data_IF_701838523877
#
_entry.id   IF_701838523877
#
_cell.length_a   1.000
_cell.length_b   1.000
_cell.length_c   1.000
_cell.angle_alpha   90.00
_cell.angle_beta   90.00
_cell.angle_gamma   90.00
#
_symmetry.space_group_name_H-M   'P 1'
#
loop_
_entity.id
_entity.type
_entity.pdbx_description
1 polymer ?
#
# COMPACT_ATOMS: atom_id res chain seq x y z
N UNK A 1 -1.51 0.74 -43.84
CA UNK A 1 -1.07 2.13 -43.25
C UNK A 1 0.41 1.02 -42.30
N UNK A 2 1.79 2.41 -42.44
CA UNK A 2 2.83 1.71 -42.28
C UNK A 2 2.80 1.64 -40.65
N UNK A 3 4.10 0.86 -40.04
CA UNK A 3 3.73 0.25 -38.62
C UNK A 3 4.35 1.43 -37.67
N UNK A 4 5.39 2.27 -38.14
CA UNK A 4 5.17 3.62 -37.51
C UNK A 4 3.93 4.52 -37.44
N UNK A 5 3.42 4.58 -38.34
CA UNK A 5 1.74 5.24 -38.02
C UNK A 5 0.81 4.58 -37.19
N UNK A 6 1.01 3.05 -37.37
CA UNK A 6 -0.10 2.14 -35.90
C UNK A 6 0.09 2.59 -34.98
N UNK A 7 1.47 2.87 -34.70
CA UNK A 7 1.98 2.79 -33.05
C UNK A 7 1.84 4.07 -33.04
N UNK A 8 1.99 5.03 -33.63
CA UNK A 8 1.49 6.90 -33.33
C UNK A 8 0.12 6.93 -33.11
N UNK A 9 -1.34 6.01 -33.73
CA UNK A 9 -2.43 5.95 -33.76
C UNK A 9 -2.59 5.01 -32.47
N UNK A 10 -1.67 4.24 -32.20
CA UNK A 10 -1.80 3.49 -30.90
C UNK A 10 -1.78 4.11 -29.88
N UNK A 11 -1.01 5.43 -29.74
CA UNK A 11 -0.41 5.89 -28.56
C UNK A 11 -1.25 6.81 -28.71
N UNK A 12 -1.90 7.56 -29.19
CA UNK A 12 -2.67 8.63 -29.15
C UNK A 12 -4.50 8.18 -28.74
N UNK A 13 -4.61 6.73 -29.31
CA UNK A 13 -5.59 6.00 -28.90
C UNK A 13 -5.49 5.85 -27.53
N UNK A 14 -4.46 5.54 -26.75
CA UNK A 14 -4.32 5.36 -25.54
C UNK A 14 -4.42 6.84 -24.67
N UNK A 15 -3.86 7.81 -25.18
CA UNK A 15 -3.92 9.02 -24.52
C UNK A 15 -5.18 9.49 -24.35
N UNK A 16 -6.07 9.52 -25.34
CA UNK A 16 -7.61 9.36 -25.82
C UNK A 16 -8.70 8.78 -24.25
N UNK A 17 -8.60 7.24 -24.70
CA UNK A 17 -9.39 6.54 -23.21
C UNK A 17 -8.58 7.09 -21.69
N UNK A 18 -7.20 7.28 -21.71
CA UNK A 18 -7.15 8.01 -20.41
C UNK A 18 -7.55 9.01 -19.81
N UNK A 19 -7.66 10.29 -21.35
CA UNK A 19 -8.62 11.83 -20.85
C UNK A 19 -10.05 11.70 -20.89
N UNK A 20 -10.16 10.27 -20.96
CA UNK A 20 -12.11 9.72 -20.46
C UNK A 20 -12.58 10.07 -22.35
N UNK A 21 -11.71 10.25 -22.95
CA UNK A 21 -12.30 10.61 -24.10
C UNK A 21 -12.93 9.19 -25.22
N UNK A 22 -13.46 8.15 -24.40
CA UNK A 22 -13.62 6.72 -25.11
C UNK A 22 -14.28 6.52 -26.69
N UNK A 23 -15.30 7.69 -26.75
CA UNK A 23 -15.86 7.29 -28.22
C UNK A 23 -14.69 7.74 -29.29
N UNK A 24 -14.19 8.72 -29.41
CA UNK A 24 -12.72 9.19 -30.23
C UNK A 24 -11.61 7.79 -30.18
N UNK A 25 -11.39 7.39 -28.97
CA UNK A 25 -10.61 6.51 -28.26
C UNK A 25 -10.90 5.42 -29.47
N UNK A 26 -12.18 5.19 -29.37
CA UNK A 26 -13.03 3.66 -30.22
C UNK A 26 -12.76 3.91 -31.84
N UNK A 27 -12.86 5.42 -32.19
CA UNK A 27 -12.72 5.69 -33.63
C UNK A 27 -11.17 4.92 -34.28
N UNK A 28 -10.05 5.51 -33.39
CA UNK A 28 -8.86 5.42 -33.82
C UNK A 28 -8.61 3.90 -33.46
N UNK A 29 -9.36 3.10 -32.72
CA UNK A 29 -9.15 1.86 -32.62
C UNK A 29 -9.69 0.81 -33.81
N UNK A 30 -10.26 1.40 -34.17
CA UNK A 30 -11.52 0.47 -35.36
C UNK A 30 -10.99 0.89 -36.84
N UNK A 31 -10.18 2.04 -36.55
CA UNK A 31 -8.94 2.52 -37.79
C UNK A 31 -7.92 1.18 -37.56
N UNK A 32 -7.24 1.57 -36.97
CA UNK A 32 -5.98 0.59 -36.57
C UNK A 32 -6.58 -1.08 -36.57
N UNK A 33 -7.78 -1.66 -36.44
CA UNK A 33 -8.59 -3.06 -36.59
C UNK A 33 -8.59 -3.13 -38.03
N UNK A 34 -9.17 -1.75 -38.80
CA UNK A 34 -9.40 -2.29 -40.06
C UNK A 34 -7.64 -2.32 -40.89
N UNK A 35 -6.82 -1.57 -40.76
CA UNK A 35 -5.54 -1.33 -41.14
C UNK A 35 -4.56 -3.00 -40.63
N UNK A 36 -5.36 -3.70 -39.56
CA UNK A 36 -4.19 -4.50 -38.75
C UNK A 36 -5.24 -5.85 -37.95
N UNK A 37 -6.03 -6.47 -38.55
CA UNK A 37 -7.19 -7.21 -38.13
C UNK A 37 -6.20 -8.35 -37.25
N UNK A 38 -7.57 -8.97 -36.33
CA UNK A 38 -6.82 -9.73 -35.72
C UNK A 38 -5.56 -9.20 -34.34
N UNK A 39 -4.91 -8.36 -34.27
CA UNK A 39 -4.04 -7.68 -33.54
C UNK A 39 -4.38 -8.18 -32.06
N UNK A 40 -3.96 -8.51 -31.17
CA UNK A 40 -4.43 -8.79 -29.79
C UNK A 40 -4.16 -7.39 -29.06
N UNK A 41 -2.66 -6.67 -29.13
CA UNK A 41 -2.96 -5.37 -28.91
C UNK A 41 -4.11 -4.62 -29.11
N UNK A 42 -4.78 -4.44 -30.60
CA UNK A 42 -5.14 -3.72 -30.67
C UNK A 42 -7.02 -3.79 -30.19
N UNK A 43 -7.30 -5.25 -30.06
CA UNK A 43 -8.48 -5.60 -29.95
C UNK A 43 -8.67 -5.53 -28.12
N UNK A 44 -7.60 -5.86 -27.50
CA UNK A 44 -7.97 -5.30 -26.14
C UNK A 44 -8.39 -4.35 -25.79
N UNK A 45 -7.69 -3.22 -26.10
CA UNK A 45 -8.26 -1.27 -26.04
C UNK A 45 -9.13 -1.74 -26.40
N UNK A 46 -9.66 -2.10 -27.79
CA UNK A 46 -10.94 -1.86 -28.51
C UNK A 46 -12.37 -2.36 -27.74
N UNK A 47 -12.12 -3.74 -27.20
CA UNK A 47 -13.15 -3.97 -26.46
C UNK A 47 -13.49 -3.18 -25.28
N UNK A 48 -12.54 -2.70 -24.06
CA UNK A 48 -12.06 -1.86 -23.52
C UNK A 48 -13.02 -0.40 -23.26
N UNK A 49 -12.77 -0.25 -24.98
CA UNK A 49 -13.17 1.39 -25.08
C UNK A 49 -15.02 0.87 -25.29
N UNK A 50 -15.37 -0.24 -25.92
CA UNK A 50 -16.69 -0.57 -26.18
C UNK A 50 -17.81 -0.58 -25.21
N UNK A 51 -17.13 -1.60 -24.21
CA UNK A 51 -17.26 -1.28 -23.02
C UNK A 51 -17.64 0.09 -22.36
N UNK A 52 -16.67 1.14 -22.62
CA UNK A 52 -17.08 2.34 -21.72
C UNK A 52 -17.99 2.87 -22.38
N UNK A 53 -18.05 2.99 -23.73
CA UNK A 53 -19.36 3.60 -24.83
C UNK A 53 -20.45 3.14 -24.51
N UNK A 54 -20.73 1.79 -23.57
CA UNK A 54 -22.06 1.01 -23.42
C UNK A 54 -22.55 0.20 -24.58
N UNK A 55 -21.51 0.02 -25.84
CA UNK A 55 -21.66 -1.17 -26.39
C UNK A 55 -21.58 -2.61 -26.23
N UNK A 56 -21.72 -2.99 -24.99
CA UNK A 56 -21.62 -4.20 -24.29
C UNK A 56 -21.26 -5.98 -24.92
N UNK A 57 -22.36 -5.97 -25.47
CA UNK A 57 -22.69 -7.09 -26.43
C UNK A 57 -21.31 -7.04 -27.27
N UNK A 58 -20.75 -6.27 -28.20
CA UNK A 58 -19.94 -6.24 -28.62
C UNK A 58 -18.29 -6.81 -28.06
N UNK A 59 -17.98 -5.86 -27.33
CA UNK A 59 -17.17 -5.99 -26.00
C UNK A 59 -16.90 -6.99 -25.45
N UNK A 60 -18.03 -7.78 -25.28
CA UNK A 60 -18.31 -9.42 -24.98
C UNK A 60 -17.89 -10.03 -26.28
N UNK A 61 -18.28 -9.78 -27.49
CA UNK A 61 -18.11 -10.82 -28.53
C UNK A 61 -16.17 -10.64 -28.73
N UNK A 62 -15.95 -9.57 -28.58
CA UNK A 62 -13.95 -9.10 -29.02
C UNK A 62 -13.47 -10.30 -28.21
N UNK A 63 -13.70 -9.94 -26.75
CA UNK A 63 -13.18 -10.85 -25.45
C UNK A 63 -13.44 -12.71 -26.00
N UNK A 64 -14.19 -12.72 -26.08
CA UNK A 64 -14.08 -14.51 -26.44
C UNK A 64 -13.78 -14.55 -27.79
N UNK A 65 -13.27 -14.28 -28.49
CA UNK A 65 -12.47 -13.83 -29.97
C UNK A 65 -10.58 -13.69 -29.17
N UNK A 66 -10.80 -12.91 -28.84
CA UNK A 66 -9.39 -12.99 -27.81
C UNK A 66 -9.05 -14.36 -26.97
N UNK A 67 -10.14 -14.47 -26.52
CA UNK A 67 -9.99 -15.74 -25.43
C UNK A 67 -9.17 -16.96 -26.39
N UNK A 68 -10.27 -16.85 -27.61
CA UNK A 68 -10.68 -18.56 -28.12
C UNK A 68 -9.79 -18.35 -29.12
N UNK A 69 -8.85 -16.98 -29.85
CA UNK A 69 -7.74 -17.30 -30.69
C UNK A 69 -6.40 -17.21 -30.16
N UNK A 70 -6.13 -16.57 -29.13
CA UNK A 70 -5.19 -16.03 -28.07
C UNK A 70 -4.81 -16.14 -27.05
N UNK A 71 -5.72 -17.09 -26.37
CA UNK A 71 -5.87 -17.43 -25.11
C UNK A 71 -5.23 -16.41 -23.79
N UNK A 72 -5.92 -15.15 -24.22
CA UNK A 72 -5.62 -13.86 -23.39
C UNK A 72 -6.16 -14.05 -22.22
N UNK A 73 -5.48 -13.70 -20.90
CA UNK A 73 -5.91 -14.12 -19.74
C UNK A 73 -6.40 -12.63 -19.02
N UNK A 74 -6.20 -11.70 -19.60
CA UNK A 74 -7.23 -10.30 -20.18
C UNK A 74 -8.19 -9.98 -20.14
N UNK A 75 -7.92 -10.78 -21.75
CA UNK A 75 -9.75 -10.78 -22.01
C UNK A 75 -11.00 -11.57 -21.48
N UNK A 76 -10.01 -12.54 -20.47
CA UNK A 76 -10.86 -13.40 -19.89
C UNK A 76 -11.24 -12.88 -18.49
N UNK A 77 -10.64 -12.06 -17.73
CA UNK A 77 -10.51 -11.12 -16.91
C UNK A 77 -11.93 -10.14 -16.88
N UNK A 78 -11.73 -9.26 -18.10
CA UNK A 78 -12.65 -8.31 -18.71
C UNK A 78 -14.15 -8.58 -18.75
N UNK A 79 -14.14 -9.73 -19.25
CA UNK A 79 -15.18 -10.58 -20.24
C UNK A 79 -16.15 -10.81 -18.43
N UNK A 80 -15.29 -11.70 -17.63
CA UNK A 80 -16.01 -11.88 -15.98
C UNK A 80 -16.38 -10.49 -15.52
N UNK A 81 -15.60 -9.38 -15.54
CA UNK A 81 -16.01 -8.18 -15.11
C UNK A 81 -16.93 -7.61 -15.78
N UNK A 82 -17.24 -7.30 -17.12
CA UNK A 82 -18.24 -7.03 -17.76
C UNK A 82 -19.62 -7.77 -17.40
N UNK A 83 -19.51 -9.01 -17.38
CA UNK A 83 -21.08 -10.23 -17.09
C UNK A 83 -21.44 -9.99 -15.45
N UNK A 84 -20.66 -9.95 -14.59
CA UNK A 84 -20.61 -9.33 -13.28
C UNK A 84 -21.73 -7.97 -13.17
N UNK A 85 -20.99 -6.64 -14.03
CA UNK A 85 -21.20 -5.35 -14.14
C UNK A 85 -22.63 -5.32 -15.05
N UNK A 86 -23.36 -6.18 -15.85
CA UNK A 86 -24.49 -6.46 -16.67
C UNK A 86 -24.99 -7.29 -16.58
N UNK A 87 -24.72 -8.04 -15.72
CA UNK A 87 -25.46 -9.24 -14.80
C UNK A 87 -27.10 -8.16 -14.78
N UNK A 88 -27.88 -8.22 -15.26
CA UNK A 88 -29.50 -7.26 -15.64
C UNK A 88 -29.26 -8.53 -13.31
N UNK A 89 -30.22 -7.15 -12.81
CA UNK A 89 -30.68 -7.54 -11.65
C UNK A 89 -31.82 -8.63 -11.78
N UNK A 90 -32.11 -9.34 -12.46
CA UNK A 90 -33.07 -9.87 -13.14
C UNK A 90 -33.28 -11.16 -13.06
N UNK A 91 -33.10 -11.41 -11.84
CA UNK A 91 -33.88 -12.85 -11.10
C UNK A 91 -33.94 -12.83 -9.40
N UNK A 92 -34.23 -11.28 -9.06
CA UNK A 92 -34.63 -11.31 -8.09
C UNK A 92 -36.10 -10.32 -8.12
N UNK A 93 -36.72 -10.28 -9.29
CA UNK A 93 -38.20 -10.12 -9.31
C UNK A 93 -38.87 -11.44 -9.69
N UNK A 94 -38.33 -12.73 -10.28
CA UNK A 94 -39.35 -13.57 -10.40
C UNK A 94 -39.72 -14.31 -9.15
N UNK A 95 -40.81 -13.39 -8.56
CA UNK A 95 -41.54 -13.81 -7.37
C UNK A 95 -42.86 -14.61 -8.62
N UNK A 96 -42.94 -15.40 -8.47
CA UNK A 96 -44.10 -15.95 -9.29
C UNK A 96 -45.58 -15.23 -8.07
N UNK A 97 -45.82 -14.15 -8.36
CA UNK A 97 -47.49 -14.08 -8.51
C UNK A 97 -48.41 -14.63 -9.02
N UNK A 98 -49.50 -15.22 -8.85
CA UNK A 98 -50.42 -15.76 -9.66
C UNK A 98 -51.38 -14.64 -9.76
N UNK A 99 -51.03 -13.65 -11.32
CA UNK A 99 -52.55 -13.32 -11.03
C UNK A 99 -53.50 -14.07 -12.18
N UNK A 100 -54.46 -14.73 -11.56
CA UNK A 100 -55.86 -15.09 -11.91
C UNK A 100 -55.96 -13.76 -12.83
N UNK A 101 -56.00 -13.97 -14.05
CA UNK A 101 -57.12 -13.24 -15.17
C UNK A 101 -58.36 -14.38 -15.53
N UNK A 102 -59.26 -13.91 -14.70
CA UNK A 102 -60.66 -14.85 -15.08
C UNK A 102 -61.07 -13.58 -15.44
N UNK A 103 -61.85 -13.23 -17.23
CA UNK A 103 -62.38 -12.32 -17.69
C UNK A 103 -62.08 -10.98 -17.65
N UNK A 104 -62.14 -11.16 -19.42
CA UNK A 104 -63.06 -9.88 -20.25
C UNK A 104 -62.07 -9.21 -21.50
N UNK A 105 -63.00 -10.25 -22.30
CA UNK A 105 -62.96 -9.61 -24.05
C UNK A 105 -62.27 -8.32 -24.55
N UNK A 106 -61.44 -8.63 -25.82
CA UNK A 106 -62.32 -8.35 -27.11
C UNK A 106 -62.61 -7.27 -27.41
N UNK A 107 -61.64 -6.34 -27.93
CA UNK A 107 -62.36 -5.11 -28.94
C UNK A 107 -61.05 -4.56 -29.88
N UNK A 108 -60.69 -4.51 -30.97
CA UNK A 108 -59.98 -3.96 -31.90
C UNK A 108 -59.84 -2.30 -31.73
N UNK A 109 -58.66 -1.89 -31.78
CA UNK A 109 -58.55 -0.75 -32.22
C UNK A 109 -56.63 -0.78 -33.02
N UNK A 110 -56.83 -0.35 -33.89
CA UNK A 110 -55.76 -0.41 -35.20
C UNK A 110 -55.10 1.46 -34.86
N UNK A 111 -54.29 1.54 -35.04
CA UNK A 111 -53.73 3.14 -34.67
C UNK A 111 -52.98 3.57 -33.66
N UNK A 112 -51.74 3.09 -33.08
CA UNK A 112 -50.84 3.35 -32.55
C UNK A 112 -49.61 3.20 -32.63
N UNK A 113 -49.08 4.21 -33.95
CA UNK A 113 -47.11 3.57 -34.42
C UNK A 113 -47.00 4.87 -34.38
N UNK A 114 -47.79 6.31 -33.85
CA UNK A 114 -47.33 7.40 -33.72
C UNK A 114 -46.82 7.71 -32.40
N UNK A 115 -46.17 7.32 -31.95
CA UNK A 115 -46.10 8.01 -29.93
C UNK A 115 -44.81 6.98 -29.69
N UNK A 116 -43.75 6.85 -30.85
CA UNK A 116 -43.07 6.05 -30.57
C UNK A 116 -41.55 7.06 -30.99
N UNK A 117 -42.49 8.40 -31.32
CA UNK A 117 -40.91 9.22 -31.69
C UNK A 117 -40.86 10.57 -30.53
N UNK A 118 -41.29 10.68 -29.73
CA UNK A 118 -41.07 11.39 -28.66
C UNK A 118 -39.37 10.66 -27.54
N UNK A 119 -39.02 10.88 -27.83
CA UNK A 119 -37.13 10.18 -27.53
C UNK A 119 -36.99 11.51 -26.60
N UNK A 120 -37.41 11.97 -25.40
CA UNK A 120 -36.77 12.35 -24.11
C UNK A 120 -35.50 12.21 -23.95
N UNK A 121 -34.68 12.96 -24.53
CA UNK A 121 -33.38 13.33 -24.35
C UNK A 121 -32.89 13.90 -22.72
N UNK A 122 -33.31 12.65 -21.53
CA UNK A 122 -32.79 12.39 -20.88
C UNK A 122 -31.13 12.65 -20.34
N UNK A 123 -30.68 13.74 -19.89
CA UNK A 123 -29.20 13.30 -19.93
C UNK A 123 -29.32 11.84 -19.01
N UNK A 124 -28.05 11.51 -19.90
CA UNK A 124 -27.31 10.06 -19.23
C UNK A 124 -27.22 9.90 -17.54
N UNK A 125 -27.62 9.01 -16.71
CA UNK A 125 -26.66 9.18 -15.12
C UNK A 125 -25.70 9.47 -15.45
N UNK A 126 -25.05 10.30 -14.25
CA UNK A 126 -23.93 10.98 -14.22
C UNK A 126 -22.98 9.50 -13.75
N UNK A 127 -22.14 8.78 -14.73
CA UNK A 127 -21.53 7.29 -15.04
C UNK A 127 -20.80 7.08 -13.05
N UNK A 128 -20.42 5.89 -12.96
CA UNK A 128 -20.33 5.97 -11.72
C UNK A 128 -18.72 5.86 -11.92
N UNK A 129 -17.88 6.31 -10.81
CA UNK A 129 -16.60 6.76 -11.06
C UNK A 129 -15.47 6.17 -11.45
N UNK A 130 -14.97 5.97 -12.38
CA UNK A 130 -14.40 5.08 -13.06
C UNK A 130 -13.14 4.73 -12.45
N UNK A 131 -12.99 2.82 -11.49
CA UNK A 131 -11.68 2.27 -11.56
C UNK A 131 -10.29 2.41 -12.22
N UNK A 132 -9.90 2.89 -11.82
CA UNK A 132 -8.18 3.05 -12.58
C UNK A 132 -7.63 1.80 -13.19
N UNK A 133 -6.94 1.60 -14.35
CA UNK A 133 -6.53 0.31 -14.91
C UNK A 133 -5.06 -0.37 -13.73
N UNK A 134 -5.21 -1.55 -13.55
CA UNK A 134 -4.60 -1.99 -12.46
C UNK A 134 -2.86 -1.48 -12.96
N UNK A 135 -2.15 -1.25 -11.84
CA UNK A 135 -0.39 -1.27 -12.37
C UNK A 135 0.16 -2.21 -12.64
N UNK A 136 1.30 -2.61 -13.59
CA UNK A 136 2.31 -3.40 -14.21
C UNK A 136 2.40 -3.76 -12.92
N UNK A 137 2.81 -5.34 -12.64
CA UNK A 137 3.30 -6.04 -11.47
C UNK A 137 4.81 -5.57 -11.47
N UNK A 138 5.01 -5.34 -12.77
CA UNK A 138 6.84 -5.21 -12.82
C UNK A 138 7.16 -4.32 -12.32
N UNK A 139 6.81 -2.82 -12.17
CA UNK A 139 7.16 -1.87 -11.34
C UNK A 139 7.28 -2.14 -9.56
N UNK A 140 6.86 -2.97 -8.85
CA UNK A 140 6.31 -3.64 -7.93
C UNK A 140 7.74 -4.54 -7.87
N UNK A 141 8.17 -5.20 -8.87
CA UNK A 141 9.34 -6.22 -9.11
C UNK A 141 10.29 -5.29 -8.43
N UNK A 142 10.72 -4.05 -8.91
CA UNK A 142 11.87 -3.43 -8.97
C UNK A 142 11.74 -2.84 -7.81
N UNK A 143 10.95 -2.02 -7.43
CA UNK A 143 11.29 -1.34 -6.39
C UNK A 143 11.20 -2.55 -4.96
N UNK A 144 10.18 -3.60 -5.21
CA UNK A 144 10.44 -4.57 -4.15
C UNK A 144 12.32 -5.34 -3.80
N UNK A 145 13.02 -5.55 -5.37
CA UNK A 145 13.81 -6.00 -5.32
C UNK A 145 14.99 -4.68 -4.58
N UNK A 146 14.84 -3.55 -4.52
CA UNK A 146 15.34 -2.75 -4.21
C UNK A 146 15.57 -2.75 -2.25
N UNK A 147 14.33 -2.18 -2.11
CA UNK A 147 14.14 -2.20 -0.64
C UNK A 147 14.23 -3.86 0.08
N UNK A 148 14.23 -5.16 -0.62
CA UNK A 148 14.83 -6.10 -0.46
C UNK A 148 16.88 -5.89 0.12
N UNK A 149 17.04 -5.62 -1.18
CA UNK A 149 18.65 -5.67 -1.18
C UNK A 149 19.07 -4.50 -0.14
N UNK A 150 18.22 -3.74 0.30
CA UNK A 150 18.56 -2.83 1.20
C UNK A 150 18.23 -3.31 2.98
N UNK A 151 17.20 -4.15 2.89
CA UNK A 151 17.72 -4.68 4.32
C UNK A 151 18.70 -6.09 4.43
N UNK A 152 18.65 -6.58 3.28
CA UNK A 152 19.78 -7.23 3.19
C UNK A 152 21.33 -7.00 3.61
N UNK A 153 21.83 -5.34 3.09
CA UNK A 153 22.85 -5.00 3.35
C UNK A 153 22.67 -4.50 4.96
N UNK A 154 21.41 -3.69 5.46
CA UNK A 154 21.17 -2.69 6.62
C UNK A 154 21.28 -3.93 7.79
N UNK A 155 20.77 -4.93 7.66
CA UNK A 155 20.53 -6.25 8.58
C UNK A 155 21.83 -6.80 9.11
N UNK A 156 22.69 -7.22 8.62
CA UNK A 156 24.62 -7.78 8.34
C UNK A 156 25.28 -6.47 9.06
N UNK A 157 25.25 -5.44 8.39
CA UNK A 157 25.85 -4.49 9.39
C UNK A 157 25.22 -3.63 10.45
N UNK A 158 24.18 -3.80 10.67
CA UNK A 158 23.87 -4.00 12.24
C UNK A 158 24.36 -5.04 13.05
N UNK A 159 24.08 -6.18 12.31
CA UNK A 159 24.52 -7.36 13.26
C UNK A 159 26.22 -7.43 13.43
N UNK A 160 26.78 -6.71 12.52
CA UNK A 160 28.26 -6.19 11.95
C UNK A 160 28.56 -5.71 13.55
N UNK A 161 28.22 -4.14 13.85
CA UNK A 161 28.52 -3.43 15.00
C UNK A 161 28.03 -4.05 16.34
N UNK A 162 27.31 -5.05 15.84
CA UNK A 162 26.61 -5.87 17.36
C UNK A 162 28.03 -6.53 17.80
N UNK A 163 28.54 -7.15 16.93
CA UNK A 163 29.94 -8.31 17.49
C UNK A 163 30.75 -7.43 17.54
N UNK A 164 31.39 -6.43 17.67
CA UNK A 164 32.74 -5.76 17.30
C UNK A 164 32.73 -4.44 18.70
N UNK A 165 32.73 -5.25 19.94
CA UNK A 165 33.68 -4.55 21.19
C UNK A 165 34.83 -5.41 21.21
N UNK A 166 35.81 -5.24 20.77
CA UNK A 166 36.87 -6.34 21.63
C UNK A 166 36.63 -5.58 22.87
N UNK A 167 36.56 -7.13 23.57
CA UNK A 167 36.57 -6.97 25.39
C UNK A 167 37.65 -6.62 24.83
N UNK A 168 38.11 -5.32 25.64
CA UNK A 168 39.61 -4.90 26.54
C UNK A 168 39.52 -5.70 27.13
N UNK A 169 41.17 -6.75 26.75
CA UNK A 169 41.29 -7.96 27.50
C UNK A 169 41.66 -7.34 29.17
N UNK A 170 41.14 -7.48 30.31
CA UNK A 170 41.11 -7.54 31.77
C UNK A 170 42.66 -6.95 31.75
N UNK A 171 42.92 -5.90 32.02
CA UNK A 171 44.13 -4.99 32.45
C UNK A 171 44.25 -5.82 33.53
N UNK A 172 45.26 -6.51 33.62
CA UNK A 172 45.35 -7.37 34.98
C UNK A 172 46.34 -6.02 35.53
N UNK A 173 45.29 -5.94 37.08
CA UNK A 173 45.84 -5.04 37.81
C UNK A 173 47.02 -5.33 38.98
N UNK A 174 48.17 -4.43 38.59
CA UNK A 174 49.10 -5.10 39.60
C UNK A 174 48.90 -5.65 40.99
N UNK A 175 49.57 -6.56 41.16
CA UNK A 175 49.41 -6.92 42.86
C UNK A 175 49.90 -5.81 43.83
N UNK A 176 48.64 -4.99 44.13
CA UNK A 176 49.11 -4.19 45.50
C UNK A 176 49.63 -5.64 46.91
N UNK A 177 50.99 -5.91 46.46
CA UNK A 177 51.38 -6.69 48.26
C UNK A 177 51.52 -5.67 48.69
N UNK A 178 50.95 -5.19 49.42
CA UNK A 178 51.75 -4.50 51.18
C UNK A 178 50.37 -3.79 51.48
N UNK A 179 50.52 -3.93 53.38
CA UNK A 179 50.88 -3.85 54.20
C UNK A 179 50.04 -4.18 55.44
N UNK A 180 50.39 -5.19 56.71
CA UNK A 180 50.02 -5.48 57.55
C UNK A 180 50.32 -4.52 58.55
N UNK A 181 49.65 -3.66 59.07
CA UNK A 181 49.91 -2.78 60.03
C UNK A 181 48.44 -3.45 61.15
N UNK A 182 48.56 -3.54 62.40
CA UNK A 182 48.19 -4.07 63.30
C UNK A 182 47.98 -3.19 64.65
N UNK A 183 46.69 -3.05 65.15
CA UNK A 183 46.82 -1.97 66.30
C UNK A 183 44.92 -2.30 67.31
N UNK A 184 45.40 -2.96 68.01
CA UNK A 184 43.85 -3.02 68.94
C UNK A 184 43.38 -1.78 69.78
N UNK A 185 42.11 -2.72 69.98
CA UNK A 185 41.35 -1.86 71.40
C UNK A 185 40.61 -0.25 71.16
N UNK A 186 39.10 -0.46 71.10
CA UNK A 186 38.69 -0.48 72.10
C UNK A 186 36.64 -0.69 71.80
N UNK A 187 36.55 -0.96 73.24
CA UNK A 187 35.26 -1.05 73.83
C UNK A 187 33.75 -1.55 73.15
N UNK A 188 33.39 -2.29 73.55
CA UNK A 188 31.64 -3.18 73.55
C UNK A 188 30.73 -2.27 74.49
N UNK A 189 29.98 -1.80 73.15
CA UNK A 189 28.48 -1.96 73.65
C UNK A 189 27.66 -2.62 73.22
N UNK A 190 27.03 -3.38 74.09
CA UNK A 190 25.89 -4.64 73.73
C UNK A 190 24.57 -3.62 73.13
N UNK A 191 24.26 -3.72 71.64
CA UNK A 191 22.99 -3.35 71.24
C UNK A 191 22.32 -4.92 71.01
N UNK A 192 21.17 -5.24 71.75
CA UNK A 192 20.47 -6.43 70.84
C UNK A 192 20.24 -6.31 69.17
N UNK A 193 21.04 -7.31 68.81
CA UNK A 193 20.85 -7.75 67.42
C UNK A 193 19.26 -7.81 67.21
N UNK A 194 18.86 -6.84 66.74
CA UNK A 194 17.63 -7.56 65.57
C UNK A 194 18.60 -8.50 64.16
N UNK A 195 17.37 -9.65 63.69
CA UNK A 195 17.89 -9.78 62.19
C UNK A 195 17.35 -8.57 61.12
N UNK A 196 19.19 -8.25 60.99
CA UNK A 196 18.81 -7.70 59.61
C UNK A 196 19.12 -8.82 58.65
N UNK A 197 17.76 -9.03 58.51
CA UNK A 197 17.27 -9.39 56.89
C UNK A 197 18.01 -9.06 55.79
N UNK A 198 19.34 -9.50 55.57
CA UNK A 198 19.94 -9.38 54.40
C UNK A 198 18.70 -8.93 53.41
N UNK A 199 18.47 -7.99 52.84
CA UNK A 199 17.72 -7.76 51.86
C UNK A 199 18.72 -8.22 50.91
N UNK A 200 18.47 -9.18 49.96
CA UNK A 200 19.05 -10.07 49.00
C UNK A 200 19.42 -9.07 48.15
N UNK A 201 20.58 -8.91 47.51
CA UNK A 201 20.30 -7.61 47.08
C UNK A 201 20.87 -8.80 45.46
N UNK A 202 19.73 -8.24 44.75
CA UNK A 202 19.73 -8.85 43.58
C UNK A 202 20.36 -8.82 42.76
N UNK A 203 21.15 -9.94 42.58
CA UNK A 203 22.88 -9.91 41.23
C UNK A 203 22.55 -9.02 40.60
N UNK A 204 24.00 -8.61 40.14
CA UNK A 204 23.61 -7.57 39.53
C UNK A 204 23.53 -7.79 37.60
N UNK A 205 22.49 -6.95 37.57
CA UNK A 205 22.07 -7.71 36.14
C UNK A 205 23.06 -7.66 34.78
N UNK A 206 23.49 -8.92 34.53
CA UNK A 206 24.43 -9.10 33.69
C UNK A 206 24.67 -8.63 32.36
N UNK A 207 25.77 -7.77 31.87
CA UNK A 207 26.30 -6.53 30.67
C UNK A 207 25.43 -7.73 29.59
N UNK A 208 25.67 -8.97 29.74
CA UNK A 208 25.00 -9.65 28.24
C UNK A 208 23.59 -9.43 28.48
N UNK A 209 23.12 -9.54 29.06
CA UNK A 209 21.31 -9.15 29.53
C UNK A 209 20.51 -7.70 28.91
N UNK A 210 21.79 -6.88 29.36
CA UNK A 210 21.51 -5.47 29.72
C UNK A 210 21.49 -5.50 28.04
N UNK A 211 22.59 -5.85 27.33
CA UNK A 211 22.42 -5.06 25.71
C UNK A 211 21.79 -6.04 25.11
N UNK A 212 20.91 -7.16 25.09
CA UNK A 212 20.04 -7.25 24.59
C UNK A 212 18.56 -7.57 24.54
N UNK A 213 18.20 -6.88 25.90
CA UNK A 213 17.49 -5.60 26.12
C UNK A 213 17.60 -4.52 25.61
N UNK A 214 18.79 -3.85 25.32
CA UNK A 214 18.42 -2.71 24.33
C UNK A 214 18.21 -3.04 23.15
N UNK A 215 19.04 -3.81 22.30
CA UNK A 215 19.17 -4.02 20.77
C UNK A 215 17.16 -4.55 20.74
N UNK A 216 16.34 -5.90 21.82
CA UNK A 216 15.46 -5.51 21.46
C UNK A 216 14.41 -4.44 21.40
N UNK A 217 14.91 -3.62 21.60
CA UNK A 217 14.08 -1.87 22.46
C UNK A 217 14.03 -1.65 21.08
N UNK A 218 15.43 -1.37 20.66
CA UNK A 218 15.92 -0.97 19.28
C UNK A 218 15.10 -1.33 18.11
N UNK A 219 15.13 -2.71 17.72
CA UNK A 219 14.48 -3.20 16.79
C UNK A 219 12.87 -2.89 16.96
N UNK A 220 12.22 -3.34 18.52
CA UNK A 220 10.58 -2.63 18.63
C UNK A 220 10.54 -1.10 18.17
N UNK A 221 11.11 -0.46 18.38
CA UNK A 221 11.26 1.54 17.79
C UNK A 221 11.23 1.36 16.37
N UNK A 222 11.95 0.53 15.83
CA UNK A 222 12.12 0.63 14.32
C UNK A 222 11.01 0.14 13.64
N UNK A 223 10.47 -0.47 14.07
CA UNK A 223 9.54 -1.58 13.62
C UNK A 223 8.46 -0.43 14.00
N UNK A 224 7.77 0.06 15.59
CA UNK A 224 7.10 0.64 15.26
C UNK A 224 7.04 2.63 14.73
N UNK A 225 8.09 3.02 14.47
CA UNK A 225 8.08 4.01 13.46
C UNK A 225 7.77 3.80 12.07
N UNK A 226 8.39 2.22 11.33
CA UNK A 226 7.83 1.78 10.28
C UNK A 226 6.27 1.98 9.47
N UNK A 227 5.89 1.36 11.27
CA UNK A 227 4.59 0.51 11.23
C UNK A 227 3.69 2.32 10.78
N UNK A 228 3.47 3.09 11.99
CA UNK A 228 3.29 4.93 12.16
C UNK A 228 3.39 5.62 10.90
N UNK A 229 4.45 5.74 9.93
CA UNK A 229 5.09 5.85 8.96
C UNK A 229 4.28 5.54 7.71
N UNK A 230 3.75 4.07 7.40
CA UNK A 230 3.16 3.08 6.94
C UNK A 230 1.23 3.59 6.91
N UNK A 231 0.87 3.41 8.13
CA UNK A 231 -0.60 4.27 8.57
C UNK A 231 -0.32 5.64 8.66
N UNK A 232 0.24 6.47 8.48
CA UNK A 232 -0.02 7.51 8.41
C UNK A 232 -0.18 8.04 7.17
N UNK A 233 0.90 7.56 5.99
CA UNK A 233 0.69 7.25 4.65
C UNK A 233 -0.92 6.85 3.99
N UNK A 234 -1.16 5.68 4.40
CA UNK A 234 -2.23 5.36 4.12
C UNK A 234 -3.44 5.69 4.74
N UNK A 235 -3.51 6.62 6.09
CA UNK A 235 -4.31 7.07 6.12
C UNK A 235 -4.46 8.36 5.21
N UNK A 236 -3.66 9.23 4.89
CA UNK A 236 -3.36 10.27 4.31
C UNK A 236 -3.97 9.86 2.69
N UNK A 237 -3.77 8.80 2.29
CA UNK A 237 -4.06 8.15 0.91
C UNK A 237 -6.22 7.93 0.66
N UNK A 238 -6.38 7.66 2.39
CA UNK A 238 -7.70 7.21 2.62
C UNK A 238 -8.53 8.38 2.54
N UNK A 239 -8.09 9.51 3.45
CA UNK A 239 -8.93 10.98 3.22
C UNK A 239 -8.81 11.19 2.12
N UNK A 240 -7.67 11.64 0.93
CA UNK A 240 -7.57 12.33 -0.36
C UNK A 240 -8.42 11.58 -1.19
N UNK A 241 -8.99 10.28 -0.76
CA UNK A 241 -9.88 9.36 -2.05
C UNK A 241 -8.59 9.00 -2.95
N UNK A 242 -7.57 8.52 -2.55
CA UNK A 242 -6.50 8.51 -3.49
C UNK A 242 -5.37 7.06 -3.41
N UNK A 243 -6.39 6.34 -2.92
CA UNK A 243 -6.19 4.79 -3.17
C UNK A 243 -6.44 4.25 -4.33
N UNK A 244 -5.36 3.10 -4.85
CA UNK A 244 -5.05 3.24 -6.14
C UNK A 244 -5.97 1.29 -6.36
N UNK A 245 -6.53 0.86 -5.20
CA UNK A 245 -7.47 -0.58 -5.63
C UNK A 245 -9.09 -0.32 -4.82
N UNK A 246 -9.56 -1.22 -4.87
CA UNK A 246 -10.83 -1.60 -4.22
C UNK A 246 -10.81 -2.35 -2.92
N UNK A 247 -9.34 -3.24 -3.33
CA UNK A 247 -9.12 -4.51 -2.14
C UNK A 247 -8.15 -3.66 -1.10
N UNK A 248 -8.58 -3.32 -0.15
CA UNK A 248 -7.74 -3.10 1.04
C UNK A 248 -6.61 -3.64 1.36
N UNK A 249 -6.89 -5.11 1.42
CA UNK A 249 -5.04 -5.86 1.24
C UNK A 249 -4.27 -5.12 0.72
N UNK A 250 -4.59 -5.16 -0.98
CA UNK A 250 -3.73 -4.57 -1.71
C UNK A 250 -3.14 -3.25 -1.88
N UNK A 251 -4.09 -2.32 -1.26
CA UNK A 251 -3.97 -1.50 -1.01
C UNK A 251 -2.56 -0.94 0.44
N UNK A 252 -2.99 -2.03 1.34
CA UNK A 252 -2.54 -2.01 2.25
C UNK A 252 -0.65 -2.58 2.34
N UNK A 253 -0.88 -3.83 1.52
CA UNK A 253 0.77 -4.08 1.01
C UNK A 253 1.18 -3.02 0.27
N UNK A 254 0.91 -2.28 -0.68
CA UNK A 254 1.68 -1.77 -1.89
C UNK A 254 1.73 -0.31 -1.34
N UNK A 255 1.20 0.81 -0.11
CA UNK A 255 1.00 1.72 0.91
C UNK A 255 2.25 1.20 1.78
N UNK A 256 2.34 0.24 2.25
CA UNK A 256 3.43 -0.66 3.20
C UNK A 256 4.50 -0.37 2.62
N UNK A 257 5.17 -0.94 1.33
CA UNK A 257 6.04 -1.58 0.65
C UNK A 257 6.62 0.18 0.34
N UNK A 258 5.84 1.03 -0.14
CA UNK A 258 6.19 2.18 -0.60
C UNK A 258 6.66 3.03 0.57
N UNK A 259 5.69 3.16 1.81
CA UNK A 259 6.74 3.96 3.30
C UNK A 259 8.07 3.15 4.08
N UNK A 260 8.31 1.92 3.62
CA UNK A 260 9.35 1.29 3.58
C UNK A 260 10.25 2.24 2.67
N UNK A 261 10.34 2.38 1.31
CA UNK A 261 10.96 3.01 0.40
C UNK A 261 11.40 4.03 1.05
N UNK A 262 10.76 5.06 1.29
CA UNK A 262 10.33 6.54 1.53
C UNK A 262 11.42 6.39 2.87
N UNK A 263 11.12 5.72 3.93
CA UNK A 263 11.88 6.10 5.00
C UNK A 263 13.40 5.70 5.03
N UNK A 264 13.61 4.46 4.34
CA UNK A 264 14.94 4.10 3.89
C UNK A 264 15.82 5.39 2.71
N UNK A 265 14.93 6.15 1.86
CA UNK A 265 15.45 7.26 0.92
C UNK A 265 15.89 8.03 2.24
N UNK A 266 14.98 8.59 3.22
CA UNK A 266 14.88 9.32 3.98
C UNK A 266 15.94 9.48 4.78
N UNK A 267 16.35 7.94 5.33
CA UNK A 267 17.49 7.82 6.20
C UNK A 267 18.82 7.99 5.72
N UNK A 268 19.01 7.25 4.35
CA UNK A 268 20.17 7.67 3.23
C UNK A 268 20.42 9.09 3.39
N UNK A 269 19.66 10.01 2.58
CA UNK A 269 19.61 11.43 2.26
C UNK A 269 18.77 12.21 2.89
N UNK A 270 18.48 12.55 4.07
CA UNK A 270 17.56 13.98 4.26
C UNK A 270 16.65 14.74 3.76
N UNK A 271 17.98 15.53 3.04
CA UNK A 271 17.71 16.76 2.06
C UNK A 271 16.84 16.55 0.59
N UNK A 272 17.43 15.25 0.22
CA UNK A 272 17.44 15.02 -1.22
C UNK A 272 16.46 13.74 -1.38
N UNK A 273 16.35 13.04 -0.24
CA UNK A 273 15.47 12.07 -0.12
C UNK A 273 14.09 12.79 0.01
N UNK A 274 13.68 13.56 0.54
CA UNK A 274 12.74 14.47 0.47
C UNK A 274 12.20 14.91 -0.55
N UNK A 275 12.96 15.43 -1.70
CA UNK A 275 12.72 15.32 -2.66
C UNK A 275 12.42 14.44 -3.60
N UNK A 276 12.69 13.62 -3.48
CA UNK A 276 13.00 12.13 -4.53
C UNK A 276 10.76 12.04 -3.94
N UNK A 277 11.02 11.59 -2.41
CA UNK A 277 9.98 11.13 -1.89
C UNK A 277 9.17 11.92 -2.21
N UNK A 278 8.80 12.94 -2.60
CA UNK A 278 7.84 13.88 -2.64
C UNK A 278 7.52 13.43 -4.66
N UNK A 279 8.42 13.63 -5.31
CA UNK A 279 8.62 13.00 -7.05
C UNK A 279 7.88 11.66 -7.05
N UNK A 280 7.91 10.47 -6.56
CA UNK A 280 7.82 9.17 -6.34
C UNK A 280 6.45 9.65 -6.07
N UNK A 281 5.98 10.02 -4.94
CA UNK A 281 4.34 9.82 -4.49
C UNK A 281 3.72 10.73 -6.00
N UNK A 282 4.07 11.71 -6.04
CA UNK A 282 3.24 13.00 -6.89
C UNK A 282 2.87 11.43 -8.24
N UNK A 283 4.11 11.23 -8.38
CA UNK A 283 3.78 10.18 -10.18
C UNK A 283 3.23 8.64 -9.68
N UNK A 284 3.26 8.31 -8.62
CA UNK A 284 2.59 6.81 -8.39
C UNK A 284 1.46 7.01 -7.62
N UNK A 285 0.61 8.08 -7.16
CA UNK A 285 -0.74 8.66 -6.49
C UNK A 285 -1.08 9.87 -6.84
N UNK A 286 -0.44 10.66 -7.73
CA UNK A 286 -1.01 12.11 -8.16
C UNK A 286 -1.18 13.19 -6.69
N UNK A 287 -0.30 12.59 -5.97
CA UNK A 287 0.17 13.34 -4.70
C UNK A 287 -0.07 14.82 -5.08
N UNK A 288 -0.57 15.57 -4.22
CA UNK A 288 -0.47 16.97 -4.64
C UNK A 288 0.51 17.81 -3.49
N UNK A 289 1.39 19.12 -3.28
CA UNK A 289 1.59 19.57 -2.28
C UNK A 289 0.79 19.33 -1.37
N UNK A 290 -0.60 19.97 -1.17
CA UNK A 290 -1.12 19.82 -0.34
C UNK A 290 -1.49 18.45 0.57
N UNK A 291 -1.29 17.49 -0.48
CA UNK A 291 -1.72 15.93 0.20
C UNK A 291 -0.29 15.53 1.04
N UNK A 292 0.76 15.97 0.70
CA UNK A 292 2.18 15.83 0.75
C UNK A 292 2.52 16.30 2.38
N UNK A 293 2.33 17.76 2.28
CA UNK A 293 2.57 18.58 3.70
C UNK A 293 1.19 17.96 4.68
N UNK A 294 0.10 17.32 4.53
CA UNK A 294 -0.30 16.31 5.68
C UNK A 294 -0.15 15.60 5.74
N UNK A 295 0.62 14.60 5.02
CA UNK A 295 1.58 13.72 5.47
C UNK A 295 2.69 14.32 6.17
N UNK A 296 3.49 14.89 6.10
CA UNK A 296 4.69 15.34 5.97
C UNK A 296 4.05 15.74 7.88
N UNK A 297 3.57 16.64 8.16
CA UNK A 297 2.67 17.30 9.35
C UNK A 297 2.76 15.86 10.35
N UNK A 298 1.68 14.77 10.10
CA UNK A 298 1.45 13.38 10.32
C UNK A 298 3.10 12.87 10.77
N UNK A 299 3.53 12.73 9.85
CA UNK A 299 5.08 11.93 10.37
C UNK A 299 5.58 12.88 11.34
N UNK A 300 5.79 14.60 11.47
CA UNK A 300 6.47 15.08 12.44
C UNK A 300 5.23 14.38 13.58
N UNK A 301 4.52 14.66 13.70
CA UNK A 301 3.64 14.45 15.27
C UNK A 301 4.12 12.71 15.75
N UNK A 302 3.60 11.99 14.81
CA UNK A 302 3.66 10.58 15.15
C UNK A 302 5.36 10.71 15.97
N UNK A 303 6.54 11.00 15.05
CA UNK A 303 7.86 11.10 15.38
C UNK A 303 8.24 11.63 16.74
N UNK A 304 7.82 12.89 17.21
CA UNK A 304 7.54 13.48 18.84
C UNK A 304 6.85 12.69 19.56
N UNK A 305 5.73 12.37 19.27
CA UNK A 305 5.11 11.10 20.45
C UNK A 305 5.96 9.90 20.56
N UNK A 306 6.32 9.19 19.38
CA UNK A 306 7.45 8.19 19.62
C UNK A 306 8.44 9.03 20.56
N UNK A 307 8.93 10.23 20.52
CA UNK A 307 10.31 10.53 21.03
C UNK A 307 10.02 10.84 22.74
N UNK A 308 9.00 11.52 22.43
CA UNK A 308 8.37 11.31 24.24
C UNK A 308 7.90 10.47 25.15
N UNK A 309 7.58 9.19 24.37
CA UNK A 309 7.44 8.15 25.02
C UNK A 309 8.68 7.03 25.16
N UNK A 310 9.52 7.65 24.17
CA UNK A 310 10.99 6.83 24.85
C UNK A 310 12.01 7.66 25.76
N UNK A 311 11.76 8.65 25.61
CA UNK A 311 12.07 9.31 26.91
C UNK A 311 11.33 9.15 28.09
N UNK A 312 10.13 8.83 28.25
CA UNK A 312 9.54 8.19 29.28
C UNK A 312 9.73 7.22 29.77
N UNK A 313 10.24 6.49 28.71
CA UNK A 313 10.34 5.07 29.10
C UNK A 313 11.80 4.99 29.64
N UNK A 314 12.66 5.70 29.30
CA UNK A 314 14.11 5.90 29.44
C UNK A 314 14.03 6.43 31.51
N UNK A 315 13.30 7.30 31.33
CA UNK A 315 13.23 7.70 32.78
C UNK A 315 12.90 6.87 34.14
N UNK A 316 11.22 6.49 32.95
CA UNK A 316 10.91 5.16 34.31
C UNK A 316 12.02 4.22 34.23
N UNK A 317 12.97 3.98 33.58
CA UNK A 317 14.06 3.00 33.38
C UNK A 317 15.39 3.19 34.48
N UNK A 318 15.55 4.34 34.28
CA UNK A 318 16.50 5.16 35.43
C UNK A 318 16.07 4.77 36.80
N UNK A 319 14.77 5.33 37.27
CA UNK A 319 14.34 5.35 38.02
C UNK A 319 14.18 3.89 38.84
N UNK A 320 14.29 3.09 38.16
CA UNK A 320 14.59 1.21 38.66
C UNK A 320 15.75 1.09 39.00
N UNK A 321 16.77 1.71 38.66
CA UNK A 321 18.53 1.56 38.97
C UNK A 321 19.04 2.26 40.01
N UNK A 322 18.24 3.61 40.34
CA UNK A 322 18.63 4.19 41.26
C UNK A 322 17.84 3.50 42.75
#
# INVERSE_FOLDING_TARGET
MDARTAEAHFKEADSLYRDGRYAEALDRLIELDEAYPNTPNVLFPLARCLRRVGRVDEALGICDDLITRCGDLRALELREYIRKSHAPEAEESLQPQAYSVAGLNQDAHAGVLDDLLGEQHGAPPPLPPMRAPAPSKRKYLIVGGIAAAVVLIVLPLAMGLMRGAPEAAPEQAPAVETAREAGPMQSATDTPAQPVQQAELDPPIQPEEAKRILVSLVVIAIMLIVAANTASLYLTLMITGKLPYDVVLDNLLNVAFMAVALSLLNTVLPCIGLAISFYVLYKSYEFTIVDFLIWFGMNIGVGFAIGLIAQLVIAAAGMSIA
#
